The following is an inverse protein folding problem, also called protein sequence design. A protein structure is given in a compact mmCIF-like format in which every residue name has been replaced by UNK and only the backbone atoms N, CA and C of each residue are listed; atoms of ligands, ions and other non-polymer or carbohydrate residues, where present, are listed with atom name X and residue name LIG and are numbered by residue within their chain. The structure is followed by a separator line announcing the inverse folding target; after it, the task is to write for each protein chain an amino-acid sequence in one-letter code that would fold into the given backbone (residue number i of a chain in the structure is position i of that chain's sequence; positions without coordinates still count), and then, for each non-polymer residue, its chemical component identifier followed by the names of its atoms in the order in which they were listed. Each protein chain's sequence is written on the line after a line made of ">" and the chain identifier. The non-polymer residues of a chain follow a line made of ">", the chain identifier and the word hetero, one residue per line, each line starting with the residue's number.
data_IF_437132302429
#
_entry.id   IF_437132302429
#
_cell.length_a   1.000
_cell.length_b   1.000
_cell.length_c   1.000
_cell.angle_alpha   90.00
_cell.angle_beta   90.00
_cell.angle_gamma   90.00
#
_symmetry.space_group_name_H-M   'P 1'
#
loop_
_entity.id
_entity.type
_entity.pdbx_description
1 polymer ?
#
# COMPACT_ATOMS: atom_id res chain seq x y z
N UNK A 1 -0.27 -62.45 -24.73
CA UNK A 1 -0.59 -61.46 -24.92
C UNK A 1 -2.16 -61.24 -23.92
N UNK A 2 -2.14 -60.26 -23.05
CA UNK A 2 -3.59 -60.77 -21.86
C UNK A 2 -4.02 -59.44 -22.37
N UNK A 3 -5.26 -59.36 -22.72
CA UNK A 3 -6.08 -58.05 -22.39
C UNK A 3 -6.50 -57.55 -21.61
N UNK A 4 -6.35 -56.47 -21.15
CA UNK A 4 -7.03 -56.11 -19.64
C UNK A 4 -8.07 -55.75 -19.45
N UNK A 5 -9.19 -56.44 -19.07
CA UNK A 5 -10.32 -55.86 -18.91
C UNK A 5 -10.15 -54.38 -18.07
N UNK A 6 -11.34 -53.37 -19.08
CA UNK A 6 -12.26 -51.97 -18.30
C UNK A 6 -13.37 -52.42 -18.29
N UNK A 7 -13.81 -52.85 -17.03
CA UNK A 7 -15.36 -52.92 -16.64
C UNK A 7 -15.01 -52.37 -15.26
N UNK A 8 -15.72 -51.16 -15.29
CA UNK A 8 -16.85 -50.39 -14.03
C UNK A 8 -16.80 -48.69 -14.57
N UNK A 9 -17.14 -48.33 -15.39
CA UNK A 9 -17.74 -47.02 -15.22
C UNK A 9 -19.17 -46.89 -15.65
N UNK A 10 -19.66 -46.96 -14.22
CA UNK A 10 -21.20 -46.12 -14.11
C UNK A 10 -21.76 -45.48 -14.95
N UNK A 11 -23.09 -46.18 -15.93
CA UNK A 11 -23.32 -45.17 -17.14
C UNK A 11 -23.88 -43.94 -16.39
N UNK A 12 -23.07 -42.48 -17.00
CA UNK A 12 -22.98 -41.29 -16.52
C UNK A 12 -25.12 -40.91 -17.72
N UNK A 13 -25.91 -41.00 -16.65
CA UNK A 13 -27.36 -41.10 -17.19
C UNK A 13 -27.25 -39.14 -17.37
N UNK A 14 -27.32 -39.46 -18.58
CA UNK A 14 -27.54 -38.02 -20.05
C UNK A 14 -28.98 -37.73 -19.90
N UNK A 15 -29.72 -36.48 -19.63
CA UNK A 15 -30.93 -35.70 -19.50
C UNK A 15 -31.57 -35.99 -20.73
N UNK A 16 -31.34 -37.17 -21.64
CA UNK A 16 -32.11 -37.41 -22.99
C UNK A 16 -32.84 -38.08 -22.87
N UNK A 17 -34.74 -37.68 -23.46
CA UNK A 17 -35.51 -38.43 -23.32
C UNK A 17 -35.10 -39.16 -25.02
N UNK A 18 -35.38 -40.55 -24.82
CA UNK A 18 -35.38 -40.94 -26.83
C UNK A 18 -37.21 -40.94 -27.19
N UNK A 19 -37.47 -39.72 -28.18
CA UNK A 19 -38.13 -40.01 -29.05
C UNK A 19 -38.36 -39.79 -29.98
N UNK A 20 -39.46 -40.48 -30.70
CA UNK A 20 -39.43 -40.70 -32.26
C UNK A 20 -39.01 -39.63 -33.37
N UNK A 21 -37.43 -40.00 -33.55
CA UNK A 21 -36.64 -39.15 -34.19
C UNK A 21 -35.31 -38.11 -33.61
N UNK A 22 -35.10 -38.67 -32.45
CA UNK A 22 -33.80 -38.14 -32.06
C UNK A 22 -33.76 -37.78 -30.24
N UNK A 23 -32.58 -37.59 -30.04
CA UNK A 23 -32.08 -37.48 -28.55
C UNK A 23 -32.94 -36.27 -28.33
N UNK A 24 -33.56 -35.39 -27.59
CA UNK A 24 -33.97 -33.87 -27.29
C UNK A 24 -33.61 -33.91 -25.66
N UNK A 25 -33.13 -32.63 -25.79
CA UNK A 25 -32.63 -32.11 -23.92
C UNK A 25 -33.91 -31.78 -23.57
N UNK A 26 -34.14 -32.57 -22.12
CA UNK A 26 -35.47 -32.02 -21.32
C UNK A 26 -34.56 -30.54 -20.51
N UNK A 27 -35.74 -29.60 -20.18
CA UNK A 27 -35.60 -28.22 -19.65
C UNK A 27 -36.49 -28.29 -18.56
N UNK A 28 -35.74 -27.56 -17.59
CA UNK A 28 -36.65 -27.94 -16.39
C UNK A 28 -37.09 -26.32 -16.53
N UNK A 29 -38.06 -25.85 -15.68
CA UNK A 29 -38.57 -24.67 -15.03
C UNK A 29 -37.78 -24.04 -13.93
N UNK A 30 -37.76 -22.83 -13.47
CA UNK A 30 -37.64 -21.99 -12.19
C UNK A 30 -37.80 -22.76 -11.09
N UNK A 31 -39.11 -23.48 -10.84
CA UNK A 31 -39.72 -23.85 -10.03
C UNK A 31 -38.87 -24.99 -9.58
N UNK A 32 -39.02 -25.91 -10.36
CA UNK A 32 -38.05 -27.43 -10.66
C UNK A 32 -37.44 -27.62 -10.62
N UNK A 33 -36.09 -26.66 -10.94
CA UNK A 33 -34.98 -26.42 -10.51
C UNK A 33 -34.57 -26.09 -9.51
N UNK A 34 -34.97 -24.94 -8.80
CA UNK A 34 -35.52 -24.69 -7.74
C UNK A 34 -35.68 -26.24 -6.23
N UNK A 35 -36.49 -26.76 -6.84
CA UNK A 35 -36.37 -27.77 -6.29
C UNK A 35 -35.45 -28.86 -6.32
N UNK A 36 -34.78 -28.91 -7.17
CA UNK A 36 -33.81 -30.16 -7.51
C UNK A 36 -32.19 -29.56 -6.95
N UNK A 37 -32.43 -28.27 -6.99
CA UNK A 37 -30.85 -27.72 -6.28
C UNK A 37 -31.17 -27.42 -4.55
N UNK A 38 -32.51 -27.32 -4.01
CA UNK A 38 -32.53 -26.86 -2.50
C UNK A 38 -32.20 -25.31 -2.31
N UNK A 39 -33.02 -24.71 -3.33
CA UNK A 39 -32.79 -23.45 -2.87
C UNK A 39 -33.72 -22.71 -3.76
N UNK A 40 -34.03 -21.39 -3.46
CA UNK A 40 -34.86 -20.47 -3.68
C UNK A 40 -35.05 -20.28 -4.86
N UNK A 41 -36.16 -20.15 -6.09
CA UNK A 41 -36.43 -19.47 -7.40
C UNK A 41 -35.62 -18.04 -7.48
N UNK A 42 -35.62 -17.93 -6.29
CA UNK A 42 -34.70 -16.38 -6.20
C UNK A 42 -33.37 -16.18 -6.87
N UNK A 43 -32.64 -17.35 -5.71
CA UNK A 43 -31.23 -18.07 -5.84
C UNK A 43 -31.07 -18.48 -7.96
N UNK A 44 -32.28 -18.81 -8.24
CA UNK A 44 -32.45 -19.77 -9.54
C UNK A 44 -32.21 -18.70 -11.02
N UNK A 45 -33.36 -17.94 -10.94
CA UNK A 45 -33.40 -16.87 -11.56
C UNK A 45 -32.19 -15.89 -11.50
N UNK A 46 -31.27 -15.81 -10.55
CA UNK A 46 -30.14 -14.60 -10.50
C UNK A 46 -28.78 -15.31 -11.10
N UNK A 47 -28.92 -16.97 -10.88
CA UNK A 47 -28.05 -17.91 -11.38
C UNK A 47 -28.25 -17.55 -12.84
N UNK A 48 -29.15 -17.98 -13.89
CA UNK A 48 -29.30 -17.54 -14.73
C UNK A 48 -29.38 -16.46 -15.23
N UNK A 49 -29.75 -15.48 -14.89
CA UNK A 49 -29.72 -13.61 -14.86
C UNK A 49 -27.75 -13.38 -15.15
N UNK A 50 -27.50 -13.99 -14.57
CA UNK A 50 -26.08 -13.71 -14.78
C UNK A 50 -25.07 -14.81 -15.46
N UNK A 51 -25.40 -15.40 -15.95
CA UNK A 51 -24.80 -16.30 -17.33
C UNK A 51 -24.00 -17.45 -16.23
N UNK A 52 -24.37 -17.39 -15.40
CA UNK A 52 -24.10 -18.88 -13.98
C UNK A 52 -24.11 -19.95 -14.54
N UNK A 53 -25.37 -20.31 -15.26
CA UNK A 53 -26.16 -21.64 -15.75
C UNK A 53 -25.57 -21.96 -17.58
N UNK A 54 -24.85 -22.61 -17.52
CA UNK A 54 -24.66 -23.08 -19.04
C UNK A 54 -26.21 -23.21 -19.90
N UNK A 55 -26.20 -23.03 -21.31
CA UNK A 55 -27.58 -23.51 -21.93
C UNK A 55 -28.53 -23.11 -21.49
N UNK A 56 -29.14 -22.12 -20.55
CA UNK A 56 -30.24 -21.38 -20.46
C UNK A 56 -30.61 -20.54 -21.46
N UNK A 57 -32.03 -20.53 -22.22
CA UNK A 57 -32.53 -19.49 -22.64
C UNK A 57 -34.15 -19.48 -22.08
N UNK A 58 -34.69 -18.10 -22.58
CA UNK A 58 -36.18 -17.32 -21.83
C UNK A 58 -36.78 -17.39 -23.19
N UNK A 59 -37.84 -18.08 -23.01
CA UNK A 59 -39.07 -18.44 -23.97
C UNK A 59 -40.29 -17.29 -23.01
N UNK A 60 -40.69 -16.58 -23.42
CA UNK A 60 -41.41 -14.80 -23.31
C UNK A 60 -40.92 -14.69 -21.84
N UNK A 61 -41.78 -15.11 -20.39
CA UNK A 61 -41.35 -14.45 -19.29
C UNK A 61 -40.74 -16.30 -18.12
N UNK A 62 -40.56 -17.00 -19.20
CA UNK A 62 -39.83 -17.73 -18.31
C UNK A 62 -38.70 -18.62 -18.83
N UNK A 63 -37.44 -18.92 -17.91
CA UNK A 63 -36.51 -19.45 -18.11
C UNK A 63 -36.43 -21.02 -18.17
N UNK A 64 -36.11 -21.21 -19.04
CA UNK A 64 -35.63 -22.67 -19.76
C UNK A 64 -34.21 -23.06 -19.12
N UNK A 65 -34.34 -24.29 -18.32
CA UNK A 65 -32.68 -24.21 -17.90
C UNK A 65 -32.61 -25.95 -18.14
N UNK A 66 -31.70 -26.58 -18.99
CA UNK A 66 -31.36 -28.05 -18.99
C UNK A 66 -31.12 -28.84 -17.91
N UNK A 67 -31.85 -29.59 -18.15
CA UNK A 67 -32.08 -30.91 -16.40
C UNK A 67 -30.96 -30.93 -16.26
N UNK A 68 -29.68 -31.22 -16.81
CA UNK A 68 -28.72 -32.44 -16.40
C UNK A 68 -27.76 -30.11 -15.52
N UNK A 69 -27.98 -29.68 -15.92
CA UNK A 69 -27.25 -28.12 -15.25
C UNK A 69 -27.11 -28.59 -14.03
N UNK A 70 -25.40 -28.27 -13.69
CA UNK A 70 -25.21 -27.89 -12.09
C UNK A 70 -25.42 -27.04 -11.51
N UNK A 71 -25.76 -26.97 -10.15
CA UNK A 71 -25.72 -25.61 -9.30
C UNK A 71 -24.43 -25.00 -9.52
N UNK A 72 -24.65 -23.57 -9.52
CA UNK A 72 -23.25 -22.74 -9.33
C UNK A 72 -22.65 -22.62 -8.29
N UNK A 73 -21.43 -23.34 -7.51
CA UNK A 73 -20.98 -23.01 -6.50
C UNK A 73 -21.23 -21.51 -6.11
N UNK A 74 -21.44 -21.26 -4.87
CA UNK A 74 -21.86 -19.69 -4.44
C UNK A 74 -20.04 -19.20 -4.43
N UNK A 75 -20.50 -18.09 -5.33
CA UNK A 75 -19.09 -17.18 -5.22
C UNK A 75 -19.22 -16.84 -4.04
N UNK A 76 -18.26 -17.04 -3.33
CA UNK A 76 -17.32 -16.21 -2.57
C UNK A 76 -16.66 -15.47 -2.92
N UNK A 77 -17.12 -14.68 -3.04
CA UNK A 77 -16.81 -13.29 -3.39
C UNK A 77 -16.00 -12.79 -1.88
N UNK A 78 -14.71 -13.21 -1.68
CA UNK A 78 -13.62 -12.62 -0.58
C UNK A 78 -13.98 -11.17 -1.12
N UNK A 79 -14.53 -10.32 0.46
CA UNK A 79 -14.73 -9.02 0.26
C UNK A 79 -13.45 -8.94 -0.22
N UNK A 80 -13.15 -8.18 -1.01
CA UNK A 80 -11.51 -7.94 -2.01
C UNK A 80 -11.10 -6.69 -1.11
N UNK A 81 -10.07 -7.65 -0.25
CA UNK A 81 -9.56 -6.45 0.92
C UNK A 81 -9.18 -4.97 0.02
N UNK A 82 -9.63 -3.79 0.19
CA UNK A 82 -9.75 -2.66 0.09
C UNK A 82 -7.96 -2.08 0.06
N UNK A 83 -7.39 -2.33 -1.00
CA UNK A 83 -6.08 -2.44 -1.20
C UNK A 83 -5.52 -0.71 -0.26
N UNK A 84 -5.05 -0.51 0.54
CA UNK A 84 -4.72 0.77 1.28
C UNK A 84 -3.39 1.17 0.15
N UNK A 85 -3.16 2.56 0.12
CA UNK A 85 -2.31 3.37 0.29
C UNK A 85 -0.57 2.59 0.74
N UNK A 86 -0.76 2.18 1.86
CA UNK A 86 0.48 1.24 2.42
C UNK A 86 0.48 0.64 1.65
N UNK A 87 -0.57 -0.59 1.51
CA UNK A 87 -0.32 -1.71 1.04
C UNK A 87 0.33 -2.03 -0.47
N UNK A 88 0.20 -0.87 -1.30
CA UNK A 88 0.87 -0.14 -2.71
C UNK A 88 2.07 0.20 -2.56
N UNK A 89 2.23 0.66 -1.30
CA UNK A 89 3.87 1.44 -0.92
C UNK A 89 4.63 0.43 -0.77
N UNK A 90 4.27 -0.41 0.31
CA UNK A 90 5.08 -1.61 0.58
C UNK A 90 5.13 -3.10 -0.64
N UNK A 91 4.20 -2.83 -1.30
CA UNK A 91 4.17 -4.14 -2.83
C UNK A 91 5.17 -3.72 -3.50
N UNK A 92 5.02 -2.08 -3.89
CA UNK A 92 5.84 -1.58 -4.90
C UNK A 92 7.22 -1.42 -4.50
N UNK A 93 7.62 -1.43 -3.29
CA UNK A 93 8.65 -1.52 -2.86
C UNK A 93 9.82 -2.48 -3.09
N UNK A 94 8.75 -3.67 -2.37
CA UNK A 94 9.67 -5.18 -2.54
C UNK A 94 9.46 -5.52 -3.88
N UNK A 95 8.99 -5.33 -4.63
CA UNK A 95 9.02 -5.77 -6.19
C UNK A 95 9.74 -4.53 -7.10
N UNK A 96 10.54 -3.73 -6.19
CA UNK A 96 10.60 -2.45 -7.04
C UNK A 96 10.78 -1.90 -8.50
N UNK A 97 9.32 -1.76 -8.06
CA UNK A 97 8.53 -1.02 -9.33
C UNK A 97 9.25 0.23 -9.62
N UNK A 98 9.86 0.69 -11.11
CA UNK A 98 10.14 1.89 -11.40
C UNK A 98 8.74 2.48 -11.86
N UNK A 99 8.58 3.69 -11.57
CA UNK A 99 7.06 4.74 -12.14
C UNK A 99 6.25 4.61 -11.34
N UNK A 100 6.01 3.52 -10.76
CA UNK A 100 4.99 3.80 -9.74
C UNK A 100 4.61 4.88 -8.65
N UNK A 101 4.05 4.89 -7.49
CA UNK A 101 3.64 5.83 -6.66
C UNK A 101 5.02 5.57 -5.14
N UNK A 102 5.60 4.16 -5.31
CA UNK A 102 6.50 4.41 -4.09
C UNK A 102 7.88 5.05 -4.77
N UNK A 103 7.90 4.80 -6.18
CA UNK A 103 9.09 5.48 -6.53
C UNK A 103 9.13 6.67 -7.03
N UNK A 104 8.31 7.41 -7.30
CA UNK A 104 7.67 8.84 -7.42
C UNK A 104 8.01 10.07 -5.90
N UNK A 105 7.66 9.07 -5.08
CA UNK A 105 7.61 9.31 -3.71
C UNK A 105 9.17 9.62 -2.91
N UNK A 106 9.63 8.51 -3.60
CA UNK A 106 11.20 8.38 -2.82
C UNK A 106 11.85 9.80 -3.87
N UNK A 107 11.58 9.99 -5.03
CA UNK A 107 12.55 10.84 -5.91
C UNK A 107 11.75 12.44 -5.33
N UNK A 108 10.38 12.47 -5.42
CA UNK A 108 9.82 13.67 -5.62
C UNK A 108 9.97 14.36 -3.54
N UNK A 109 9.88 13.36 -2.86
CA UNK A 109 9.49 14.07 -1.81
C UNK A 109 11.06 14.08 -1.37
N UNK A 110 12.05 13.37 -1.49
CA UNK A 110 13.39 13.30 -1.03
C UNK A 110 14.21 15.08 -1.97
N UNK A 111 13.57 15.58 -2.98
CA UNK A 111 14.00 16.89 -3.92
C UNK A 111 13.72 17.56 -3.25
N UNK A 112 12.18 17.64 -3.09
CA UNK A 112 11.43 18.82 -2.59
C UNK A 112 12.26 19.41 -0.86
N UNK A 113 12.14 17.96 -0.04
CA UNK A 113 12.76 18.10 1.58
C UNK A 113 13.90 18.76 1.73
N UNK A 114 14.93 18.23 0.99
CA UNK A 114 16.49 18.44 0.53
C UNK A 114 16.58 20.18 0.11
N UNK A 115 15.55 20.78 -0.82
CA UNK A 115 15.63 21.56 -1.73
C UNK A 115 15.60 22.49 -0.46
N UNK A 116 14.04 22.54 0.15
CA UNK A 116 14.13 23.31 1.25
C UNK A 116 15.00 23.55 2.21
N UNK A 117 15.27 22.74 2.53
CA UNK A 117 17.01 22.94 3.55
C UNK A 117 18.02 23.23 2.65
N UNK A 118 18.01 23.68 1.42
CA UNK A 118 18.99 24.45 1.14
C UNK A 118 20.38 23.79 -0.08
N UNK A 119 19.74 22.41 -0.14
CA UNK A 119 20.46 20.89 -0.88
C UNK A 119 20.12 21.97 -2.44
N UNK A 120 21.38 21.66 -3.50
CA UNK A 120 21.52 22.58 -4.13
C UNK A 120 21.39 21.28 -5.73
N UNK A 121 21.17 20.08 -5.30
CA UNK A 121 20.87 18.75 -6.10
C UNK A 121 19.83 19.23 -7.35
N UNK A 122 19.55 18.70 -8.44
CA UNK A 122 18.27 18.64 -9.21
C UNK A 122 17.79 17.67 -8.81
N UNK A 123 16.59 17.83 -8.86
CA UNK A 123 15.59 16.58 -9.56
C UNK A 123 15.85 15.58 -10.39
N UNK A 124 16.97 15.39 -11.12
CA UNK A 124 17.03 14.31 -11.87
C UNK A 124 18.34 13.46 -11.23
N UNK A 125 19.56 14.82 -10.86
CA UNK A 125 20.54 14.28 -10.02
C UNK A 125 20.10 13.20 -9.06
N UNK A 126 18.88 13.82 -7.81
CA UNK A 126 18.19 12.86 -6.89
C UNK A 126 17.85 11.64 -7.52
N UNK A 127 16.76 11.99 -8.61
CA UNK A 127 16.58 10.42 -9.30
C UNK A 127 17.59 9.48 -9.74
N UNK A 128 18.86 10.50 -10.43
CA UNK A 128 20.07 9.23 -10.80
C UNK A 128 20.95 8.57 -9.25
N UNK A 129 20.61 9.57 -8.00
CA UNK A 129 21.26 8.66 -7.25
C UNK A 129 20.21 7.70 -6.61
N UNK A 130 18.84 7.77 -6.46
CA UNK A 130 17.97 6.93 -6.41
C UNK A 130 18.09 5.46 -7.29
N UNK A 131 17.87 5.37 -8.29
CA UNK A 131 17.70 4.38 -9.90
C UNK A 131 18.89 3.88 -9.91
N UNK A 132 19.87 4.65 -9.69
CA UNK A 132 21.24 4.07 -10.52
C UNK A 132 22.21 4.36 -9.34
N UNK A 133 22.30 5.10 -8.20
CA UNK A 133 23.38 4.76 -7.58
C UNK A 133 24.61 5.57 -7.71
N UNK A 134 24.48 6.49 -8.76
CA UNK A 134 25.21 7.44 -9.66
C UNK A 134 24.97 9.34 -9.15
N UNK A 135 25.75 10.35 -10.00
CA UNK A 135 25.53 11.21 -10.26
C UNK A 135 26.21 11.71 -11.26
N UNK A 136 25.36 12.15 -12.02
CA UNK A 136 25.74 13.22 -12.84
C UNK A 136 26.14 15.05 -12.47
N UNK A 137 27.96 14.91 -13.26
CA UNK A 137 28.63 16.50 -12.45
C UNK A 137 28.52 17.16 -13.88
N UNK A 138 27.76 18.20 -14.00
CA UNK A 138 28.66 18.93 -15.46
C UNK A 138 28.66 20.46 -15.07
N UNK A 139 30.22 20.46 -14.67
CA UNK A 139 30.82 21.55 -14.60
C UNK A 139 30.55 22.18 -13.31
N UNK A 140 29.93 21.65 -12.30
CA UNK A 140 29.55 22.55 -10.72
C UNK A 140 30.32 21.67 -9.97
N UNK A 141 30.09 22.42 -8.51
CA UNK A 141 31.02 21.88 -7.06
C UNK A 141 29.49 21.79 -6.58
N UNK A 142 29.74 20.41 -6.11
CA UNK A 142 28.52 19.47 -5.41
C UNK A 142 28.98 19.33 -3.90
N UNK A 143 28.38 20.36 -3.35
CA UNK A 143 28.16 19.94 -1.53
C UNK A 143 28.13 18.33 -1.08
N UNK A 144 29.36 17.56 -0.55
CA UNK A 144 29.06 16.08 -0.40
C UNK A 144 27.99 15.52 0.44
N UNK A 145 27.93 16.50 1.47
CA UNK A 145 26.30 16.18 2.47
C UNK A 145 25.41 15.80 1.77
N UNK A 146 24.91 17.27 0.65
CA UNK A 146 23.60 17.19 0.05
C UNK A 146 23.83 15.71 -0.51
N UNK A 147 24.90 15.00 -1.43
CA UNK A 147 24.38 13.90 -1.95
C UNK A 147 24.20 13.27 -0.58
N UNK A 148 24.81 12.99 0.36
CA UNK A 148 24.69 11.90 1.67
C UNK A 148 23.63 12.03 2.35
N UNK A 149 22.85 13.16 2.53
CA UNK A 149 21.40 13.58 3.01
C UNK A 149 20.30 13.26 1.91
N UNK A 150 20.58 13.02 0.61
CA UNK A 150 19.74 12.86 -0.44
C UNK A 150 19.98 11.45 -0.19
N UNK A 151 21.03 10.49 -0.25
CA UNK A 151 21.04 8.71 0.01
C UNK A 151 21.01 8.65 1.45
N UNK A 152 20.30 9.34 2.46
CA UNK A 152 20.37 8.99 3.84
C UNK A 152 18.55 9.34 3.78
N UNK A 153 18.35 10.54 3.07
CA UNK A 153 16.24 10.41 3.08
C UNK A 153 15.21 9.07 2.49
N UNK A 154 16.10 8.77 0.89
CA UNK A 154 15.72 7.76 0.82
C UNK A 154 15.48 6.12 1.77
N UNK A 155 16.39 6.67 2.46
CA UNK A 155 16.42 5.38 3.75
C UNK A 155 15.47 5.74 5.01
N UNK A 156 15.13 6.96 5.01
CA UNK A 156 14.47 7.35 6.13
C UNK A 156 12.96 7.42 5.37
N UNK A 157 13.08 7.60 4.13
CA UNK A 157 11.63 7.05 3.81
C UNK A 157 10.81 5.51 3.71
N UNK A 158 12.48 4.73 3.50
CA UNK A 158 11.79 2.91 3.54
C UNK A 158 12.02 2.77 5.28
N UNK A 159 12.44 3.54 6.13
CA UNK A 159 11.96 2.98 7.64
C UNK A 159 10.09 3.53 7.78
N UNK A 160 10.15 5.07 7.40
CA UNK A 160 8.51 5.44 7.68
C UNK A 160 7.39 4.36 6.93
N UNK A 161 7.39 3.74 6.22
CA UNK A 161 7.06 2.85 4.93
C UNK A 161 7.10 1.64 6.21
N UNK A 162 8.19 1.11 6.36
CA UNK A 162 8.35 0.06 7.50
C UNK A 162 7.43 0.07 8.79
N UNK A 163 7.52 0.84 9.02
CA UNK A 163 7.07 1.74 10.43
C UNK A 163 5.96 2.00 10.75
N UNK A 164 4.89 2.31 9.31
CA UNK A 164 3.59 3.16 9.09
C UNK A 164 2.31 2.53 10.18
N UNK A 165 2.53 1.59 10.11
CA UNK A 165 1.23 0.92 11.36
C UNK A 165 2.08 0.27 13.15
N UNK A 166 3.45 1.16 13.38
CA UNK A 166 3.79 1.13 14.85
C UNK A 166 3.35 2.45 15.58
N UNK A 167 2.87 2.45 16.56
CA UNK A 167 3.13 3.93 17.13
C UNK A 167 4.10 4.74 16.99
N UNK A 168 3.89 6.14 17.07
CA UNK A 168 5.11 7.52 16.65
C UNK A 168 5.95 7.63 17.90
N UNK A 169 7.44 6.88 18.10
CA UNK A 169 8.21 6.84 19.20
C UNK A 169 8.64 8.12 18.95
N UNK A 170 9.49 8.59 19.98
CA UNK A 170 10.44 9.59 20.48
C UNK A 170 11.89 8.98 19.80
N UNK A 171 12.11 7.55 20.24
CA UNK A 171 13.11 7.03 19.50
C UNK A 171 13.24 6.38 18.15
N UNK A 172 11.99 6.84 17.75
CA UNK A 172 11.91 6.66 16.26
C UNK A 172 12.16 7.50 15.49
N UNK A 173 11.96 9.08 16.23
CA UNK A 173 12.07 10.27 15.62
C UNK A 173 13.53 10.22 15.36
N UNK A 174 14.28 10.33 16.75
CA UNK A 174 15.79 9.77 16.57
C UNK A 174 16.31 9.28 15.92
N UNK A 175 15.90 7.96 15.75
CA UNK A 175 17.12 6.98 15.08
C UNK A 175 16.26 7.53 13.35
N UNK A 176 15.24 8.39 12.73
CA UNK A 176 15.21 8.95 11.72
C UNK A 176 16.36 10.20 11.27
N UNK A 177 16.78 11.10 12.79
CA UNK A 177 17.50 11.80 12.57
C UNK A 177 18.73 11.44 12.31
N UNK A 178 18.98 10.43 13.15
CA UNK A 178 20.35 9.44 13.61
C UNK A 178 21.02 9.07 11.71
N UNK A 179 19.63 8.39 11.39
CA UNK A 179 19.92 8.11 10.01
C UNK A 179 20.29 8.94 8.79
N UNK A 180 19.43 9.86 8.95
CA UNK A 180 19.21 11.32 7.82
C UNK A 180 20.79 12.17 7.57
N UNK A 181 21.51 12.32 9.44
CA UNK A 181 22.44 13.29 9.39
C UNK A 181 23.84 12.44 9.62
N UNK A 182 23.51 11.20 9.35
CA UNK A 182 24.66 10.02 9.62
C UNK A 182 25.66 10.48 8.17
N UNK A 183 27.43 10.76 8.67
CA UNK A 183 28.33 10.83 7.37
C UNK A 183 28.42 11.86 7.06
N UNK A 184 27.42 12.69 7.59
CA UNK A 184 27.51 14.40 7.13
C UNK A 184 28.75 14.88 7.88
N UNK A 185 29.30 16.44 6.82
CA UNK A 185 30.18 17.25 8.09
C UNK A 185 29.56 17.66 9.38
N UNK A 186 28.63 17.88 9.54
CA UNK A 186 27.75 18.07 10.78
C UNK A 186 27.85 16.91 11.59
N UNK A 187 28.25 15.93 11.48
CA UNK A 187 28.54 14.65 12.17
C UNK A 187 29.88 14.52 12.82
N UNK A 188 30.12 15.05 12.43
CA UNK A 188 31.76 15.57 13.45
C UNK A 188 32.45 16.51 13.82
N UNK A 189 30.80 17.19 13.69
CA UNK A 189 31.11 18.40 15.19
C UNK A 189 30.87 17.95 16.71
N UNK A 190 31.31 18.17 17.41
CA UNK A 190 31.56 18.01 18.71
C UNK A 190 30.27 18.51 19.84
N UNK A 191 29.51 19.49 19.01
CA UNK A 191 28.23 20.26 19.60
C UNK A 191 27.09 19.66 18.65
N UNK A 192 27.18 19.06 17.58
CA UNK A 192 26.22 18.18 16.68
C UNK A 192 25.29 17.25 17.45
N UNK A 193 24.73 16.83 17.91
CA UNK A 193 24.04 15.64 18.09
C UNK A 193 23.36 14.77 17.15
N UNK A 194 24.05 13.78 16.29
CA UNK A 194 23.11 12.88 15.30
C UNK A 194 22.16 12.26 16.09
N UNK A 195 21.34 11.48 16.26
CA UNK A 195 20.25 11.13 16.63
C UNK A 195 20.02 11.66 18.36
N UNK A 196 20.18 12.51 18.54
CA UNK A 196 19.42 13.04 19.79
C UNK A 196 19.31 14.93 19.20
N UNK A 197 18.61 15.34 20.50
CA UNK A 197 18.02 16.48 20.50
C UNK A 197 19.48 17.86 20.55
N UNK A 198 19.01 18.81 19.78
CA UNK A 198 19.46 19.85 20.24
C UNK A 198 20.48 20.60 21.73
N UNK A 199 21.37 21.08 21.72
CA UNK A 199 22.02 21.18 23.00
C UNK A 199 22.25 22.83 22.91
N UNK A 200 21.95 23.56 21.27
CA UNK A 200 22.63 24.90 21.94
C UNK A 200 21.05 25.61 20.93
N UNK A 201 20.64 26.57 21.26
CA UNK A 201 19.13 27.37 20.81
C UNK A 201 19.22 27.32 19.21
N UNK A 202 18.08 27.35 18.79
CA UNK A 202 18.16 27.86 16.82
C UNK A 202 17.01 28.46 16.79
N UNK A 203 16.98 29.12 15.75
CA UNK A 203 15.61 29.68 15.01
C UNK A 203 15.63 29.29 13.61
N UNK A 204 13.84 29.20 12.94
CA UNK A 204 13.82 29.13 11.95
C UNK A 204 12.86 30.14 11.23
N UNK A 205 13.12 30.64 10.34
CA UNK A 205 12.66 32.07 9.57
C UNK A 205 12.98 33.43 10.26
N UNK A 206 13.86 33.48 11.59
CA UNK A 206 13.68 35.04 12.38
C UNK A 206 13.50 34.42 13.45
N UNK A 207 12.26 32.90 14.26
CA UNK A 207 11.03 32.95 15.04
C UNK A 207 12.07 31.95 15.92
N UNK A 208 12.20 32.06 17.32
CA UNK A 208 12.52 31.78 18.00
C UNK A 208 12.01 30.00 18.36
N UNK A 209 12.73 28.85 18.65
CA UNK A 209 11.84 27.85 19.08
C UNK A 209 12.25 27.34 19.80
N UNK A 210 11.82 26.07 20.34
CA UNK A 210 11.99 25.43 21.62
C UNK A 210 13.33 25.41 22.41
N UNK A 211 13.90 26.12 23.63
CA UNK A 211 15.38 26.16 24.24
C UNK A 211 15.57 24.61 24.38
N UNK A 212 16.65 24.15 24.08
CA UNK A 212 17.63 22.83 24.49
C UNK A 212 16.60 22.04 25.31
N UNK A 213 16.67 22.70 26.57
CA UNK A 213 16.01 22.16 27.90
C UNK A 213 14.32 21.74 27.87
N UNK A 214 13.97 22.29 27.20
CA UNK A 214 12.58 22.14 27.15
C UNK A 214 11.82 21.11 26.02
N UNK A 215 13.11 20.89 24.98
CA UNK A 215 12.68 20.44 24.11
C UNK A 215 12.25 19.26 24.03
N UNK A 216 12.77 17.97 25.19
CA UNK A 216 12.06 16.73 25.71
C UNK A 216 10.91 16.60 26.07
N UNK A 217 10.33 17.81 26.92
CA UNK A 217 9.30 17.71 27.78
C UNK A 217 8.10 18.07 26.94
N UNK A 218 8.52 19.16 25.32
CA UNK A 218 7.37 19.10 24.72
C UNK A 218 7.11 18.01 23.33
N UNK A 219 8.68 17.47 23.13
CA UNK A 219 8.45 16.40 22.22
C UNK A 219 7.18 15.43 23.32
N UNK A 220 7.78 14.95 24.26
CA UNK A 220 6.61 14.08 25.23
C UNK A 220 5.43 14.58 25.60
N UNK A 221 5.24 15.62 25.42
CA UNK A 221 3.82 16.00 25.17
C UNK A 221 3.16 16.20 23.91
N UNK A 222 4.17 16.50 22.91
CA UNK A 222 3.51 16.12 21.71
C UNK A 222 3.03 14.97 21.35
N UNK A 223 4.00 13.94 21.41
CA UNK A 223 3.37 12.90 21.13
C UNK A 223 2.37 12.22 22.12
N UNK A 224 2.46 12.33 23.02
CA UNK A 224 1.14 12.01 24.21
C UNK A 224 0.10 12.42 23.68
N UNK A 225 -0.20 13.74 22.97
CA UNK A 225 -1.60 14.66 22.36
C UNK A 225 -1.88 13.91 20.66
N UNK A 226 -0.75 13.74 20.18
CA UNK A 226 -0.81 12.98 18.81
C UNK A 226 -1.01 11.60 18.80
N UNK A 227 -0.89 10.13 19.68
CA UNK A 227 -1.22 9.32 19.84
C UNK A 227 -2.00 8.35 20.98
N UNK A 228 -3.13 9.68 21.51
CA UNK A 228 -3.95 9.44 22.38
C UNK A 228 -4.87 9.39 21.19
N UNK A 229 -4.83 9.87 20.18
CA UNK A 229 -6.23 9.73 18.99
C UNK A 229 -5.75 8.21 18.47
N UNK A 230 -7.33 8.02 18.25
CA UNK A 230 -7.36 6.58 17.65
C UNK A 230 -7.70 6.66 15.99
N UNK A 231 -8.32 7.56 15.68
CA UNK A 231 -8.14 8.14 14.05
C UNK A 231 -7.32 9.07 14.28
N UNK A 232 -6.77 9.56 13.13
CA UNK A 232 -5.92 10.89 12.55
C UNK A 232 -6.73 11.39 11.25
N UNK A 233 -7.32 12.51 11.64
CA UNK A 233 -7.61 13.42 10.14
C UNK A 233 -6.21 13.94 9.40
N UNK A 234 -6.71 14.45 8.32
CA UNK A 234 -5.64 15.79 7.73
C UNK A 234 -5.31 16.96 8.81
N UNK A 235 -5.80 17.49 9.29
CA UNK A 235 -6.03 18.76 10.36
C UNK A 235 -4.84 18.30 11.50
N UNK A 236 -4.92 16.69 11.93
CA UNK A 236 -4.61 16.52 13.31
C UNK A 236 -2.75 16.27 12.92
N UNK A 237 -2.52 15.63 11.61
CA UNK A 237 -1.29 15.41 11.03
C UNK A 237 -0.53 16.87 10.84
N UNK A 238 -1.33 17.70 10.45
CA UNK A 238 -0.59 19.15 10.40
C UNK A 238 -0.12 19.66 11.27
N UNK A 239 -1.41 19.58 12.57
CA UNK A 239 -0.82 20.23 13.71
C UNK A 239 -0.07 19.69 14.48
N UNK A 240 0.15 18.29 14.27
CA UNK A 240 1.61 17.57 14.61
C UNK A 240 2.78 18.63 13.88
N UNK A 241 2.66 18.44 12.79
CA UNK A 241 3.79 18.92 11.75
C UNK A 241 3.86 20.26 12.59
N UNK A 242 3.24 21.16 12.02
CA UNK A 242 3.49 22.61 13.00
C UNK A 242 3.92 22.54 14.33
N UNK A 243 3.29 21.77 15.10
CA UNK A 243 4.48 22.14 16.65
C UNK A 243 5.55 21.36 16.48
N UNK A 244 5.54 20.41 15.90
CA UNK A 244 6.85 19.84 15.68
C UNK A 244 8.25 20.86 15.46
N UNK A 245 7.93 21.28 14.10
CA UNK A 245 8.74 22.46 13.47
C UNK A 245 8.54 23.92 14.84
N UNK A 246 7.90 24.47 15.54
CA UNK A 246 7.49 25.34 16.39
C UNK A 246 8.97 25.14 17.62
N UNK A 247 8.85 23.84 17.80
CA UNK A 247 9.52 22.99 19.17
C UNK A 247 11.34 22.84 18.29
N UNK A 248 11.10 22.20 16.74
CA UNK A 248 12.32 22.51 16.18
C UNK A 248 13.42 21.66 16.64
N UNK A 249 13.31 20.19 17.22
CA UNK A 249 14.33 19.51 18.46
C UNK A 249 15.77 19.24 17.71
N UNK A 250 15.63 19.18 16.93
CA UNK A 250 17.45 18.99 16.29
C UNK A 250 18.10 19.93 16.11
N UNK A 251 19.24 19.87 16.16
CA UNK A 251 20.12 21.23 15.47
C UNK A 251 20.24 21.64 14.16
N UNK A 252 19.93 20.30 13.62
CA UNK A 252 19.71 20.68 11.89
C UNK A 252 19.22 19.54 10.97
N UNK A 253 18.16 19.16 9.92
CA UNK A 253 17.52 18.13 9.72
C UNK A 253 16.25 17.66 10.45
N UNK A 254 15.30 19.17 11.00
CA UNK A 254 14.05 18.56 11.44
C UNK A 254 12.76 17.88 10.79
#
# INVERSE_FOLDING_TARGET
>A
MQFLNYDNEKPIECGFDRVKGGWQMRYFSVAEMAKKWDVSERSVRNYCAHGRVPGVFITGKTWNIPENAKKPERSNKKKEKKTTLLDILLDEKANKYSGGIYHKTQIDLTYNSNHMEGSRLTHDQTRYIFETNTIGIEKEVLNVDDVIETANHFRCIDMIIDYAKATLTENFIKKLHLVLKNGTSDSRKDWFVVGDYKKMPNEVGGMETALPEEVADRMKKLLSEYNNQEEKALEDILNFHVKFECIHPFQDGN
#
